data_IF_523494298967
#
_entry.id   IF_523494298967
#
_cell.length_a   1.000
_cell.length_b   1.000
_cell.length_c   1.000
_cell.angle_alpha   90.00
_cell.angle_beta   90.00
_cell.angle_gamma   90.00
#
_symmetry.space_group_name_H-M   'P 1'
#
loop_
_entity.id
_entity.type
_entity.pdbx_description
1 polymer ?
#
# COMPACT_ATOMS: atom_id res chain seq x y z
N UNK A 1 62.98 -43.02 -37.31
CA UNK A 1 62.63 -42.28 -36.20
C UNK A 1 62.21 -40.87 -36.54
N UNK A 2 60.51 -40.22 -36.48
CA UNK A 2 59.38 -40.61 -36.17
C UNK A 2 58.62 -39.54 -36.52
N UNK A 3 57.06 -39.81 -37.07
CA UNK A 3 56.29 -39.06 -37.59
C UNK A 3 55.52 -38.64 -36.59
N UNK A 4 54.96 -36.99 -35.91
CA UNK A 4 53.97 -36.91 -35.35
C UNK A 4 53.33 -35.63 -36.28
N UNK A 5 52.26 -36.02 -36.38
CA UNK A 5 50.99 -35.26 -37.35
C UNK A 5 50.38 -34.34 -36.42
N UNK A 6 49.55 -32.96 -37.22
CA UNK A 6 48.63 -31.82 -36.57
C UNK A 6 47.64 -32.33 -35.42
N UNK A 7 47.95 -31.81 -34.40
CA UNK A 7 47.04 -31.60 -33.18
C UNK A 7 45.73 -31.04 -33.68
N UNK A 8 44.51 -31.93 -33.36
CA UNK A 8 43.03 -32.30 -33.63
C UNK A 8 42.71 -30.51 -32.44
N UNK A 9 42.15 -29.63 -32.75
CA UNK A 9 41.60 -28.58 -32.05
C UNK A 9 40.33 -28.35 -31.89
N UNK A 10 39.80 -29.11 -30.56
CA UNK A 10 38.57 -28.96 -30.78
C UNK A 10 37.89 -27.79 -30.74
N UNK A 11 37.33 -28.19 -31.62
CA UNK A 11 35.85 -26.69 -31.39
C UNK A 11 34.94 -26.88 -29.89
N UNK A 12 34.54 -25.72 -29.41
CA UNK A 12 33.54 -25.95 -28.07
C UNK A 12 32.51 -25.99 -28.88
N UNK A 13 31.38 -26.70 -28.43
CA UNK A 13 30.24 -26.75 -28.48
C UNK A 13 29.33 -25.79 -28.15
N UNK A 14 28.95 -25.01 -29.49
CA UNK A 14 28.53 -23.43 -29.54
C UNK A 14 26.51 -24.05 -29.41
N UNK A 15 26.15 -24.91 -29.95
CA UNK A 15 24.50 -25.62 -30.33
C UNK A 15 24.03 -25.83 -29.23
N UNK A 16 24.35 -26.22 -27.81
CA UNK A 16 23.82 -27.14 -26.70
C UNK A 16 23.19 -26.26 -26.00
N UNK A 17 23.47 -25.09 -25.74
CA UNK A 17 22.65 -24.15 -25.18
C UNK A 17 21.84 -22.87 -25.41
N UNK A 18 21.51 -23.15 -26.67
CA UNK A 18 20.07 -22.71 -27.12
C UNK A 18 19.05 -22.88 -27.12
N UNK A 19 18.90 -24.51 -27.29
CA UNK A 19 17.61 -25.87 -27.10
C UNK A 19 17.38 -25.89 -25.28
N UNK A 20 18.36 -25.53 -24.85
CA UNK A 20 18.14 -25.79 -22.92
C UNK A 20 17.55 -24.31 -22.67
N UNK A 21 18.30 -23.39 -23.08
CA UNK A 21 17.58 -21.70 -22.96
C UNK A 21 16.02 -21.30 -23.20
N UNK A 22 15.62 -21.99 -24.30
CA UNK A 22 14.56 -22.19 -24.93
C UNK A 22 13.60 -22.55 -23.78
N UNK A 23 13.98 -24.27 -23.60
CA UNK A 23 12.88 -24.83 -22.68
C UNK A 23 12.90 -24.24 -21.56
N UNK A 24 13.88 -23.68 -21.09
CA UNK A 24 13.56 -22.72 -19.57
C UNK A 24 12.83 -21.57 -19.70
N UNK A 25 12.90 -20.97 -20.76
CA UNK A 25 12.32 -19.93 -21.12
C UNK A 25 10.34 -20.28 -20.92
N UNK A 26 10.20 -21.81 -21.70
CA UNK A 26 9.39 -21.96 -21.78
C UNK A 26 8.52 -22.40 -20.80
N UNK A 27 9.39 -23.46 -19.51
CA UNK A 27 8.73 -23.16 -18.48
C UNK A 27 8.72 -22.47 -17.61
N UNK A 28 9.40 -20.96 -17.60
CA UNK A 28 8.93 -20.08 -16.71
C UNK A 28 7.73 -18.88 -17.26
N UNK A 29 7.47 -18.87 -18.62
CA UNK A 29 6.17 -18.44 -19.28
C UNK A 29 4.86 -19.43 -18.85
N UNK A 30 5.33 -20.57 -18.95
CA UNK A 30 4.50 -21.49 -18.55
C UNK A 30 3.76 -21.82 -16.74
N UNK A 31 5.09 -21.27 -15.86
CA UNK A 31 5.05 -20.99 -14.60
C UNK A 31 4.15 -19.66 -14.59
N UNK A 32 4.58 -18.75 -15.07
CA UNK A 32 4.04 -17.39 -15.27
C UNK A 32 2.53 -17.34 -15.32
N UNK A 33 1.73 -17.74 -16.84
CA UNK A 33 0.66 -18.11 -17.02
C UNK A 33 -0.29 -18.73 -15.84
N UNK A 34 0.36 -19.52 -15.59
CA UNK A 34 -0.57 -20.31 -14.34
C UNK A 34 -0.52 -19.31 -13.09
N UNK A 35 0.26 -18.83 -12.45
CA UNK A 35 0.61 -17.93 -11.58
C UNK A 35 -0.62 -16.80 -12.09
N UNK A 36 -0.60 -16.51 -13.48
CA UNK A 36 -1.66 -15.17 -13.45
C UNK A 36 -3.22 -16.45 -13.74
N UNK A 37 -3.01 -17.10 -13.99
CA UNK A 37 -4.41 -17.97 -13.67
C UNK A 37 -4.83 -17.80 -12.20
N UNK A 38 -3.88 -18.28 -11.39
CA UNK A 38 -4.86 -18.19 -9.82
C UNK A 38 -4.79 -16.57 -9.32
N UNK A 39 -4.00 -15.61 -9.94
CA UNK A 39 -4.36 -14.38 -9.66
C UNK A 39 -6.12 -13.95 -9.96
N UNK A 40 -6.27 -14.29 -11.59
CA UNK A 40 -7.65 -13.51 -12.09
C UNK A 40 -8.76 -14.50 -11.02
N UNK A 41 -8.20 -15.77 -11.07
CA UNK A 41 -9.47 -16.78 -10.29
C UNK A 41 -9.36 -16.21 -8.21
N UNK A 42 -8.42 -16.23 -7.99
CA UNK A 42 -8.54 -14.95 -6.50
C UNK A 42 -9.16 -13.67 -6.58
N UNK A 43 -9.36 -12.91 -7.97
CA UNK A 43 -9.90 -11.51 -8.03
C UNK A 43 -11.67 -12.27 -8.30
N UNK A 44 -11.75 -13.30 -9.24
CA UNK A 44 -13.45 -13.60 -9.67
C UNK A 44 -13.82 -13.84 -7.95
N UNK A 45 -13.27 -14.69 -7.15
CA UNK A 45 -13.62 -14.67 -6.09
C UNK A 45 -13.68 -13.84 -5.03
N UNK A 46 -13.26 -12.76 -5.19
CA UNK A 46 -13.17 -11.56 -4.64
C UNK A 46 -14.01 -10.75 -5.02
N UNK A 47 -14.35 -11.00 -6.06
CA UNK A 47 -15.70 -10.07 -6.66
C UNK A 47 -17.19 -11.12 -6.43
N UNK A 48 -16.87 -11.99 -6.93
CA UNK A 48 -18.35 -13.26 -6.25
C UNK A 48 -18.33 -12.30 -4.73
N UNK A 49 -17.51 -13.03 -3.78
CA UNK A 49 -17.65 -12.60 -2.83
C UNK A 49 -18.29 -11.03 -1.93
N UNK A 50 -17.95 -10.41 -2.84
CA UNK A 50 -18.25 -8.79 -2.47
C UNK A 50 -20.18 -8.47 -3.12
N UNK A 51 -20.25 -9.45 -4.44
CA UNK A 51 -21.66 -9.21 -4.61
C UNK A 51 -22.20 -9.89 -3.63
N UNK A 52 -21.97 -10.71 -2.78
CA UNK A 52 -22.84 -11.56 -1.68
C UNK A 52 -22.88 -10.86 -0.38
N UNK A 53 -21.72 -10.50 0.30
CA UNK A 53 -22.09 -9.34 0.91
C UNK A 53 -23.01 -8.41 0.66
N UNK A 54 -23.24 -7.40 -0.73
CA UNK A 54 -23.46 -6.26 -0.83
C UNK A 54 -25.45 -7.05 -1.23
N UNK A 55 -25.62 -7.95 -1.41
CA UNK A 55 -26.87 -8.90 -1.04
C UNK A 55 -27.10 -8.80 -0.20
N UNK A 56 -26.65 -9.64 0.97
CA UNK A 56 -27.10 -9.89 2.30
C UNK A 56 -27.08 -8.36 3.30
N UNK A 57 -26.02 -7.37 2.62
CA UNK A 57 -26.73 -6.60 3.56
C UNK A 57 -27.67 -5.66 2.67
N UNK A 58 -28.39 -5.79 1.84
CA UNK A 58 -29.69 -5.58 1.18
C UNK A 58 -31.18 -5.58 1.69
N UNK A 59 -30.78 -7.85 1.78
CA UNK A 59 -31.75 -8.41 2.11
C UNK A 59 -32.32 -8.09 3.69
N UNK A 60 -31.30 -7.85 4.45
CA UNK A 60 -31.44 -7.22 6.24
C UNK A 60 -32.34 -5.84 6.06
N UNK A 61 -31.36 -5.20 5.18
CA UNK A 61 -32.38 -3.92 4.70
C UNK A 61 -33.77 -3.84 4.59
N UNK A 62 -34.31 -4.68 3.99
CA UNK A 62 -35.45 -4.74 3.24
C UNK A 62 -36.15 -5.46 4.61
N UNK A 63 -35.73 -6.16 5.37
CA UNK A 63 -36.33 -7.11 6.92
C UNK A 63 -36.54 -5.84 7.52
N UNK A 64 -35.18 -4.96 7.76
CA UNK A 64 -35.83 -3.73 9.01
C UNK A 64 -36.59 -3.13 8.74
N UNK A 65 -37.01 -2.54 6.98
CA UNK A 65 -37.96 -1.76 6.55
C UNK A 65 -39.46 -2.71 6.81
N UNK A 66 -39.75 -3.92 6.60
CA UNK A 66 -40.64 -4.82 6.78
C UNK A 66 -41.39 -4.74 8.72
N UNK A 67 -40.13 -4.76 9.30
CA UNK A 67 -40.31 -4.64 10.34
C UNK A 67 -40.66 -3.13 11.63
N UNK A 68 -40.29 -2.21 10.65
CA UNK A 68 -40.79 -0.70 11.10
C UNK A 68 -42.07 -0.41 10.82
N UNK A 69 -42.78 -1.05 9.73
CA UNK A 69 -44.17 -0.72 9.53
C UNK A 69 -45.14 -1.13 10.22
N UNK A 70 -44.77 -2.51 10.85
CA UNK A 70 -46.22 -3.04 11.76
C UNK A 70 -46.40 -2.24 12.86
N UNK A 71 -45.61 -1.12 13.60
CA UNK A 71 -46.02 -0.57 14.92
C UNK A 71 -46.81 0.82 14.46
N UNK A 72 -47.55 1.09 13.67
CA UNK A 72 -48.04 2.58 13.64
C UNK A 72 -49.66 2.39 13.25
N UNK A 73 -50.19 1.40 13.92
CA UNK A 73 -51.70 0.98 13.71
C UNK A 73 -52.26 0.47 14.12
N UNK A 74 -52.77 -0.20 15.60
CA UNK A 74 -53.48 0.03 16.40
C UNK A 74 -54.02 0.78 17.67
N UNK A 75 -54.73 1.53 17.15
CA UNK A 75 -55.20 2.91 18.13
C UNK A 75 -56.87 2.87 17.50
N UNK A 76 -57.72 1.55 17.70
CA UNK A 76 -59.22 2.00 17.74
C UNK A 76 -59.93 0.87 18.93
N UNK A 77 -60.71 1.36 19.51
CA UNK A 77 -61.37 0.95 20.59
C UNK A 77 -62.87 0.13 19.93
N UNK A 78 -63.59 -0.57 20.31
CA UNK A 78 -64.46 -1.71 20.10
C UNK A 78 -64.33 -2.20 18.76
N UNK A 79 -64.96 -3.72 18.89
CA UNK A 79 -66.53 -4.05 19.33
C UNK A 79 -66.57 -5.74 18.61
N UNK A 80 -66.92 -6.27 19.20
CA UNK A 80 -66.83 -7.87 18.94
C UNK A 80 -67.06 -8.47 17.49
N UNK A 81 -66.10 -9.34 17.05
CA UNK A 81 -67.21 -10.37 16.24
C UNK A 81 -66.10 -11.67 16.24
N UNK A 82 -66.54 -12.56 16.95
CA UNK A 82 -66.07 -14.17 16.76
C UNK A 82 -66.05 -14.53 15.24
N UNK A 83 -64.67 -15.43 15.32
CA UNK A 83 -64.57 -15.80 13.73
C UNK A 83 -63.34 -16.86 14.14
N UNK A 84 -63.67 -17.81 14.37
CA UNK A 84 -63.07 -19.23 14.11
C UNK A 84 -62.36 -19.23 12.81
N UNK A 85 -60.93 -19.62 12.55
CA UNK A 85 -60.72 -19.95 11.66
C UNK A 85 -59.32 -20.80 11.95
N UNK A 86 -59.44 -21.84 11.49
CA UNK A 86 -58.34 -23.23 11.90
C UNK A 86 -57.16 -22.86 10.82
N UNK A 87 -56.04 -23.14 11.37
CA UNK A 87 -54.83 -23.25 10.14
C UNK A 87 -53.72 -24.14 11.21
N UNK A 88 -52.77 -25.18 10.61
CA UNK A 88 -52.12 -26.10 10.93
C UNK A 88 -51.17 -25.84 11.22
N UNK A 89 -49.73 -26.52 12.04
CA UNK A 89 -48.45 -26.74 11.87
C UNK A 89 -47.52 -25.97 13.07
N UNK A 90 -46.60 -26.68 13.83
CA UNK A 90 -46.31 -28.10 13.58
C UNK A 90 -46.08 -28.48 15.73
N UNK A 91 -46.25 -29.32 15.85
CA UNK A 91 -45.71 -29.95 17.35
C UNK A 91 -44.75 -30.80 16.98
N UNK A 92 -43.31 -30.88 17.56
CA UNK A 92 -42.87 -31.66 18.57
C UNK A 92 -42.08 -31.41 19.72
N UNK A 93 -42.65 -31.99 20.53
CA UNK A 93 -41.98 -32.09 22.29
C UNK A 93 -41.20 -31.10 22.66
N UNK A 94 -41.28 -30.37 24.14
CA UNK A 94 -41.07 -31.28 25.12
C UNK A 94 -41.87 -30.70 25.91
N UNK A 95 -42.09 -31.85 27.15
CA UNK A 95 -43.11 -31.84 28.47
C UNK A 95 -42.15 -31.97 29.28
N UNK A 96 -42.37 -30.11 30.12
CA UNK A 96 -42.56 -30.32 31.41
C UNK A 96 -43.48 -29.99 32.25
N UNK A 97 -44.04 -30.46 33.48
CA UNK A 97 -45.47 -30.01 34.05
C UNK A 97 -45.49 -29.16 35.23
N UNK A 98 -46.20 -28.01 34.45
CA UNK A 98 -46.64 -27.00 35.60
C UNK A 98 -48.22 -27.48 36.50
N UNK A 99 -47.48 -28.71 37.20
CA UNK A 99 -49.09 -29.19 38.20
C UNK A 99 -48.90 -29.35 39.05
N UNK A 100 -47.94 -28.61 40.34
CA UNK A 100 -47.50 -28.76 41.54
C UNK A 100 -47.87 -27.74 42.50
N UNK A 101 -48.82 -26.62 41.85
CA UNK A 101 -49.51 -25.31 42.71
C UNK A 101 -50.96 -25.39 43.04
N UNK A 102 -51.47 -26.82 42.90
CA UNK A 102 -53.00 -26.23 42.93
C UNK A 102 -53.20 -27.52 44.22
N UNK A 103 -52.71 -26.85 45.52
CA UNK A 103 -53.59 -27.69 46.45
C UNK A 103 -53.00 -26.95 47.82
N UNK A 104 -53.53 -25.95 48.32
CA UNK A 104 -53.76 -24.80 49.48
C UNK A 104 -55.08 -23.97 49.22
N UNK A 105 -56.08 -24.78 49.04
CA UNK A 105 -57.33 -23.95 49.04
C UNK A 105 -58.39 -24.71 50.20
N UNK A 106 -58.04 -24.27 51.01
CA UNK A 106 -59.28 -25.25 52.60
C UNK A 106 -59.09 -24.75 53.88
N UNK A 107 -60.35 -23.52 53.56
CA UNK A 107 -60.97 -22.47 54.66
C UNK A 107 -60.85 -22.88 55.96
N UNK A 108 -60.03 -22.20 56.55
CA UNK A 108 -61.00 -22.55 58.36
C UNK A 108 -60.67 -20.64 58.98
N UNK A 109 -61.73 -20.30 59.22
CA UNK A 109 -62.27 -19.65 60.66
C UNK A 109 -62.61 -17.97 60.33
N UNK A 110 -63.77 -17.76 60.72
CA UNK A 110 -63.86 -17.01 61.21
C UNK A 110 -63.32 -15.53 62.28
N UNK A 111 -62.72 -14.84 61.81
CA UNK A 111 -63.14 -13.54 62.86
C UNK A 111 -62.71 -12.44 61.84
N UNK A 112 -62.92 -11.12 61.57
CA UNK A 112 -63.24 -10.24 62.62
C UNK A 112 -62.24 -9.08 62.51
N UNK A 113 -62.49 -7.89 61.78
CA UNK A 113 -61.81 -6.68 62.03
C UNK A 113 -60.22 -6.67 61.39
N UNK A 114 -60.20 -5.50 60.74
CA UNK A 114 -59.17 -4.58 60.59
C UNK A 114 -58.23 -5.32 59.19
N UNK A 115 -57.98 -4.79 57.93
CA UNK A 115 -57.11 -4.56 56.66
C UNK A 115 -57.29 -4.26 55.69
N UNK A 116 -57.54 -2.70 55.70
CA UNK A 116 -57.34 -1.58 54.46
C UNK A 116 -55.90 -1.57 53.81
N UNK A 117 -55.12 -1.55 54.95
CA UNK A 117 -53.65 -1.15 54.64
C UNK A 117 -52.65 -2.40 53.84
N UNK A 118 -53.06 -3.51 53.98
CA UNK A 118 -52.17 -4.33 53.14
C UNK A 118 -52.37 -5.12 51.68
N UNK A 119 -53.91 -4.71 51.35
CA UNK A 119 -54.03 -4.84 50.48
C UNK A 119 -53.85 -4.03 48.99
N UNK A 120 -53.26 -2.12 49.23
CA UNK A 120 -53.15 -1.41 48.58
C UNK A 120 -51.25 -1.58 48.70
N UNK A 121 -50.79 -2.30 49.24
CA UNK A 121 -49.60 -2.29 49.57
C UNK A 121 -48.90 -3.55 48.57
N UNK A 122 -49.55 -4.57 48.46
CA UNK A 122 -49.49 -5.66 47.65
C UNK A 122 -50.09 -5.50 46.35
N UNK A 123 -50.58 -4.18 45.73
CA UNK A 123 -51.74 -4.26 44.89
C UNK A 123 -49.97 -3.05 44.08
N UNK A 124 -49.38 -1.90 44.92
CA UNK A 124 -48.94 -1.28 44.36
C UNK A 124 -47.43 -2.39 43.87
N UNK A 125 -46.80 -2.87 44.87
CA UNK A 125 -45.85 -4.12 45.03
C UNK A 125 -45.86 -4.75 43.32
N UNK A 126 -47.55 -5.54 43.09
CA UNK A 126 -47.41 -5.97 41.50
C UNK A 126 -47.64 -4.91 40.55
N UNK A 127 -47.71 -3.58 40.68
CA UNK A 127 -47.42 -2.75 39.64
C UNK A 127 -45.95 -2.24 39.10
N UNK A 128 -44.93 -2.26 40.45
CA UNK A 128 -43.69 -2.35 40.38
C UNK A 128 -42.88 -3.26 39.32
N UNK A 129 -43.31 -4.54 40.17
CA UNK A 129 -43.11 -5.71 39.30
C UNK A 129 -43.24 -5.80 37.98
N UNK A 130 -44.23 -5.00 37.67
CA UNK A 130 -45.11 -5.25 36.15
C UNK A 130 -44.24 -4.36 34.84
N UNK A 131 -44.07 -3.39 35.80
CA UNK A 131 -43.48 -1.83 35.83
C UNK A 131 -41.75 -2.85 35.46
N UNK A 132 -40.84 -2.80 36.48
CA UNK A 132 -39.95 -3.24 36.01
C UNK A 132 -39.36 -4.52 35.05
N UNK A 133 -40.60 -5.29 34.95
CA UNK A 133 -40.45 -6.35 33.90
C UNK A 133 -40.54 -5.93 32.60
N UNK A 134 -41.55 -4.71 32.19
CA UNK A 134 -41.31 -3.93 30.79
C UNK A 134 -39.82 -3.26 30.54
N UNK A 135 -39.11 -2.89 31.84
CA UNK A 135 -38.26 -1.58 31.55
C UNK A 135 -37.08 -2.76 30.99
N UNK A 136 -37.05 -4.21 31.47
CA UNK A 136 -36.13 -4.83 31.46
C UNK A 136 -36.30 -6.05 30.28
N UNK A 137 -37.68 -6.27 29.73
CA UNK A 137 -37.84 -6.30 28.07
C UNK A 137 -37.61 -5.40 27.34
N UNK A 138 -37.68 -3.77 27.57
CA UNK A 138 -36.96 -3.28 26.23
C UNK A 138 -35.87 -2.97 26.93
N UNK A 139 -34.72 -2.84 27.67
CA UNK A 139 -33.29 -3.51 27.86
C UNK A 139 -33.01 -4.55 27.17
N UNK A 140 -33.58 -5.76 27.40
CA UNK A 140 -33.39 -7.15 26.78
C UNK A 140 -33.50 -6.74 25.07
N UNK A 141 -34.18 -6.14 24.73
CA UNK A 141 -34.62 -5.59 22.98
C UNK A 141 -33.52 -5.00 22.67
N UNK A 142 -32.96 -3.66 23.17
CA UNK A 142 -32.45 -2.92 22.56
C UNK A 142 -30.99 -3.66 22.68
N UNK A 143 -30.31 -4.52 23.61
CA UNK A 143 -29.35 -5.06 23.66
C UNK A 143 -28.88 -5.80 22.24
N UNK A 144 -29.91 -6.71 22.34
CA UNK A 144 -30.38 -7.90 20.80
C UNK A 144 -30.40 -6.90 19.45
N UNK A 145 -30.56 -5.54 19.32
CA UNK A 145 -30.67 -5.13 17.96
C UNK A 145 -29.05 -4.88 17.81
N UNK A 146 -28.53 -3.88 19.24
CA UNK A 146 -26.96 -3.70 19.67
C UNK A 146 -26.33 -4.73 19.01
N UNK A 147 -26.34 -5.72 19.44
CA UNK A 147 -25.75 -7.17 19.11
C UNK A 147 -26.05 -7.82 17.59
N UNK A 148 -27.33 -7.33 17.02
CA UNK A 148 -27.20 -7.75 15.53
C UNK A 148 -26.27 -6.75 14.38
N UNK A 149 -26.24 -5.28 15.12
CA UNK A 149 -25.54 -4.55 14.87
C UNK A 149 -24.27 -4.67 14.77
N UNK A 150 -23.54 -5.04 16.17
CA UNK A 150 -21.97 -5.37 16.42
C UNK A 150 -21.76 -6.48 15.56
N UNK A 151 -22.44 -7.76 15.10
CA UNK A 151 -22.50 -8.82 14.45
C UNK A 151 -22.17 -8.67 12.86
N UNK A 152 -23.05 -7.81 12.56
CA UNK A 152 -23.08 -7.20 11.09
C UNK A 152 -21.29 -6.25 10.97
N UNK A 153 -21.16 -5.23 11.68
CA UNK A 153 -19.88 -4.63 11.76
C UNK A 153 -18.86 -5.71 12.12
N UNK A 154 -18.64 -6.75 12.54
CA UNK A 154 -17.58 -7.94 12.66
C UNK A 154 -17.41 -8.43 11.40
N UNK A 155 -18.63 -8.82 10.78
CA UNK A 155 -18.88 -9.36 9.94
C UNK A 155 -17.89 -8.88 8.31
N UNK A 156 -18.61 -7.36 8.61
CA UNK A 156 -18.20 -6.45 7.33
C UNK A 156 -16.65 -6.24 8.10
N UNK A 157 -16.16 -6.04 8.96
CA UNK A 157 -14.45 -5.97 9.03
C UNK A 157 -13.87 -6.90 8.94
N UNK A 158 -14.09 -8.55 9.06
CA UNK A 158 -13.58 -9.58 9.24
C UNK A 158 -13.18 -9.59 7.27
N UNK A 159 -14.88 -9.44 6.59
CA UNK A 159 -14.76 -8.95 5.06
C UNK A 159 -12.93 -8.24 4.58
N UNK A 160 -13.17 -7.04 4.69
CA UNK A 160 -12.26 -5.90 4.52
C UNK A 160 -11.00 -5.94 5.42
N UNK A 161 -10.51 -7.12 6.38
CA UNK A 161 -9.55 -7.64 6.35
C UNK A 161 -8.74 -8.55 5.59
N UNK A 162 -9.52 -9.46 5.28
CA UNK A 162 -9.73 -10.64 4.55
C UNK A 162 -9.18 -9.84 3.31
N UNK A 163 -10.13 -8.71 2.52
CA UNK A 163 -9.58 -8.13 1.34
C UNK A 163 -8.10 -7.19 1.33
N UNK A 164 -8.14 -6.42 2.47
CA UNK A 164 -6.84 -5.69 2.71
C UNK A 164 -5.18 -6.93 2.40
N UNK A 165 -5.71 -8.16 3.29
CA UNK A 165 -4.68 -9.64 3.14
C UNK A 165 -4.49 -10.20 1.73
N UNK A 166 -4.90 -10.01 1.45
CA UNK A 166 -5.45 -10.44 0.07
C UNK A 166 -4.50 -9.85 -1.39
N UNK A 167 -4.71 -7.81 -1.02
CA UNK A 167 -4.18 -7.14 -1.60
C UNK A 167 -2.63 -6.76 -1.02
N UNK A 168 -2.22 -6.70 0.20
CA UNK A 168 -1.30 -7.07 0.40
C UNK A 168 0.07 -8.37 -0.30
N UNK A 169 -0.75 -8.96 -0.06
CA UNK A 169 -0.16 -10.19 -1.18
C UNK A 169 0.28 -10.15 -2.10
N UNK A 170 -0.46 -9.41 -3.10
CA UNK A 170 -0.50 -9.14 -4.81
C UNK A 170 0.55 -7.90 -4.96
N UNK A 171 0.41 -6.78 -3.63
CA UNK A 171 1.26 -6.04 -3.61
C UNK A 171 2.73 -6.21 -3.41
N UNK A 172 3.13 -7.50 -2.54
CA UNK A 172 4.16 -8.39 -2.19
C UNK A 172 4.52 -8.21 -3.51
N UNK A 173 3.99 -10.02 -4.12
CA UNK A 173 4.63 -10.04 -5.84
C UNK A 173 4.90 -9.60 -6.32
N UNK A 174 4.61 -8.11 -6.17
CA UNK A 174 4.75 -7.33 -7.86
C UNK A 174 5.83 -6.53 -7.25
N UNK A 175 6.22 -6.37 -5.90
CA UNK A 175 7.53 -5.67 -5.25
C UNK A 175 8.90 -6.63 -5.48
N UNK A 176 8.63 -8.14 -5.17
CA UNK A 176 9.58 -9.30 -5.46
C UNK A 176 9.90 -9.20 -7.33
N UNK A 177 8.87 -9.17 -8.02
CA UNK A 177 8.57 -9.27 -9.41
C UNK A 177 9.74 -7.76 -10.10
N UNK A 178 9.38 -6.56 -8.99
CA UNK A 178 10.00 -5.70 -9.57
C UNK A 178 11.52 -5.78 -9.14
N UNK A 179 11.90 -5.91 -7.89
CA UNK A 179 13.49 -6.54 -7.54
C UNK A 179 14.21 -7.07 -8.11
N UNK A 180 13.13 -8.43 -8.79
CA UNK A 180 13.58 -9.18 -9.88
C UNK A 180 14.39 -8.64 -11.08
N UNK A 181 13.34 -7.85 -11.44
CA UNK A 181 13.49 -6.96 -12.76
C UNK A 181 14.72 -6.48 -12.97
N UNK A 182 14.73 -6.03 -11.98
CA UNK A 182 16.39 -4.51 -11.48
C UNK A 182 17.78 -5.60 -11.21
N UNK A 183 17.54 -6.67 -10.81
CA UNK A 183 18.22 -7.24 -11.00
C UNK A 183 19.47 -7.78 -12.22
N UNK A 184 17.92 -8.23 -12.61
CA UNK A 184 18.52 -8.49 -14.89
C UNK A 184 18.82 -7.34 -15.40
N UNK A 185 18.54 -6.31 -15.38
CA UNK A 185 18.53 -4.81 -15.95
C UNK A 185 20.08 -4.70 -15.30
N UNK A 186 20.49 -4.81 -13.89
CA UNK A 186 21.67 -3.90 -13.28
C UNK A 186 22.96 -5.68 -14.25
N UNK A 187 22.66 -6.60 -14.63
CA UNK A 187 23.09 -7.73 -14.80
C UNK A 187 23.54 -7.17 -16.25
N UNK A 188 22.68 -6.97 -16.93
CA UNK A 188 23.04 -6.66 -18.12
C UNK A 188 23.60 -5.01 -18.29
N UNK A 189 23.49 -4.23 -17.89
CA UNK A 189 24.51 -3.01 -17.65
C UNK A 189 26.06 -3.09 -17.44
N UNK A 190 26.03 -3.99 -16.60
CA UNK A 190 27.15 -4.48 -15.87
C UNK A 190 28.30 -5.19 -17.39
N UNK A 191 26.92 -6.29 -18.15
CA UNK A 191 27.50 -6.96 -19.64
C UNK A 191 27.96 -5.85 -20.38
N UNK A 192 27.29 -4.85 -20.76
CA UNK A 192 27.05 -3.91 -21.46
C UNK A 192 28.58 -2.65 -20.96
N UNK A 193 28.64 -2.19 -19.97
CA UNK A 193 30.00 -2.09 -19.37
C UNK A 193 31.36 -2.70 -19.60
N UNK A 194 31.32 -3.62 -19.37
CA UNK A 194 32.04 -4.58 -19.99
C UNK A 194 32.44 -4.32 -21.23
N UNK A 195 31.49 -4.48 -21.92
CA UNK A 195 31.61 -4.30 -24.10
C UNK A 195 32.30 -3.16 -23.74
N UNK A 196 31.69 -2.30 -23.56
CA UNK A 196 32.23 -0.45 -23.60
C UNK A 196 33.65 -0.52 -23.30
N UNK A 197 34.32 -1.00 -21.82
CA UNK A 197 35.34 -0.85 -21.94
C UNK A 197 36.17 -1.68 -22.75
N UNK A 198 36.19 -2.60 -23.09
CA UNK A 198 36.28 -3.58 -24.42
C UNK A 198 36.98 -2.56 -25.37
N UNK A 199 35.68 -2.10 -25.98
CA UNK A 199 35.45 -1.26 -27.31
C UNK A 199 36.54 -0.18 -26.64
N UNK A 200 36.35 0.57 -26.00
CA UNK A 200 37.52 1.99 -25.44
C UNK A 200 38.86 1.64 -25.73
N UNK A 201 39.02 0.69 -25.34
CA UNK A 201 40.48 0.01 -25.05
C UNK A 201 41.02 -0.12 -26.52
N UNK A 202 40.05 -0.65 -27.35
CA UNK A 202 40.10 -1.43 -29.17
C UNK A 202 40.47 0.43 -29.73
N UNK A 203 39.52 1.19 -29.31
CA UNK A 203 39.51 2.58 -29.84
C UNK A 203 40.86 3.03 -29.71
N UNK A 204 41.58 3.26 -28.50
CA UNK A 204 42.49 3.68 -28.25
C UNK A 204 43.43 3.29 -28.39
N UNK A 205 44.09 1.51 -29.23
CA UNK A 205 45.04 1.14 -29.80
C UNK A 205 44.66 1.76 -31.16
N UNK A 206 43.93 1.86 -31.97
CA UNK A 206 43.41 1.84 -33.75
C UNK A 206 43.50 3.89 -33.62
N UNK A 207 43.37 4.71 -32.84
CA UNK A 207 43.51 6.14 -33.19
C UNK A 207 44.94 6.24 -32.48
N UNK A 208 45.61 5.38 -31.48
CA UNK A 208 47.09 5.81 -31.89
C UNK A 208 48.09 5.09 -32.70
N UNK A 209 47.09 3.97 -33.44
CA UNK A 209 48.24 3.47 -34.28
C UNK A 209 48.01 4.49 -35.53
N UNK A 210 46.76 5.01 -35.87
CA UNK A 210 46.35 5.93 -36.79
C UNK A 210 47.63 7.40 -36.87
N UNK A 211 47.19 7.84 -35.66
CA UNK A 211 48.65 8.80 -35.25
C UNK A 211 50.18 8.67 -35.52
N UNK A 212 50.52 7.07 -35.43
CA UNK A 212 51.84 6.92 -36.03
C UNK A 212 51.63 6.99 -37.09
N UNK A 213 50.91 6.50 -37.91
CA UNK A 213 50.83 6.31 -39.34
C UNK A 213 50.77 7.73 -40.09
N UNK A 214 50.09 8.77 -39.86
CA UNK A 214 50.11 10.22 -39.60
C UNK A 214 51.25 11.27 -39.52
N UNK A 215 51.86 10.39 -38.88
CA UNK A 215 53.32 10.54 -38.29
C UNK A 215 54.26 10.39 -39.07
N UNK A 216 54.64 9.49 -39.61
CA UNK A 216 55.02 8.69 -40.54
C UNK A 216 54.91 9.16 -42.11
N UNK A 217 53.61 9.41 -42.70
CA UNK A 217 53.59 10.01 -43.61
C UNK A 217 53.75 11.66 -43.80
N UNK A 218 53.53 12.65 -42.54
CA UNK A 218 54.21 13.66 -42.96
C UNK A 218 55.71 14.00 -42.70
N UNK A 219 56.44 12.69 -42.13
CA UNK A 219 57.60 12.55 -42.00
C UNK A 219 58.62 12.50 -43.30
N UNK A 220 57.46 11.76 -44.11
CA UNK A 220 57.66 11.53 -45.80
C UNK A 220 57.68 12.05 -46.39
N UNK A 221 57.19 13.82 -46.64
CA UNK A 221 56.62 14.69 -47.26
C UNK A 221 55.44 14.64 -47.58
N UNK A 222 54.63 13.64 -47.33
CA UNK A 222 52.80 13.16 -47.24
C UNK A 222 52.22 14.33 -46.57
N UNK A 223 51.67 15.17 -46.81
CA UNK A 223 50.56 15.98 -45.86
C UNK A 223 49.35 16.06 -46.59
N UNK A 224 48.37 15.05 -46.10
CA UNK A 224 47.06 15.23 -46.31
C UNK A 224 46.55 16.40 -45.74
N UNK A 225 46.18 17.95 -47.29
CA UNK A 225 45.48 18.83 -46.51
C UNK A 225 44.32 18.23 -46.00
N UNK A 226 43.36 19.05 -45.21
CA UNK A 226 41.96 19.24 -45.01
C UNK A 226 40.93 19.19 -46.42
N UNK A 227 41.15 19.73 -47.31
CA UNK A 227 40.75 19.96 -48.66
C UNK A 227 41.11 19.79 -49.66
N UNK A 228 41.46 17.80 -49.32
CA UNK A 228 41.36 17.17 -50.77
C UNK A 228 39.60 16.75 -50.97
N UNK A 229 39.28 17.48 -52.05
CA UNK A 229 38.20 16.89 -52.82
C UNK A 229 38.36 15.90 -53.57
N UNK A 230 37.77 14.66 -52.84
CA UNK A 230 37.83 13.45 -54.19
C UNK A 230 37.81 13.93 -55.45
N UNK A 231 38.44 13.94 -56.42
CA UNK A 231 38.89 14.33 -57.51
C UNK A 231 37.66 14.32 -58.36
N UNK A 232 37.49 15.61 -58.81
CA UNK A 232 36.44 15.93 -59.87
C UNK A 232 35.98 17.21 -59.60
N UNK A 233 36.53 18.56 -59.29
CA UNK A 233 35.64 19.99 -60.60
C UNK A 233 38.02 20.64 -60.58
N UNK A 234 36.97 21.06 -61.66
CA UNK A 234 37.98 22.08 -62.86
C UNK A 234 38.11 23.40 -62.55
N UNK A 235 39.18 24.17 -62.73
CA UNK A 235 39.47 25.83 -63.26
C UNK A 235 39.89 27.05 -62.14
N UNK A 236 40.55 27.61 -61.94
CA UNK A 236 41.09 28.05 -62.87
C UNK A 236 42.17 29.33 -62.20
N UNK A 237 42.94 30.24 -63.38
CA UNK A 237 43.91 30.94 -63.23
C UNK A 237 44.63 31.26 -62.07
N UNK A 238 46.48 31.68 -62.11
CA UNK A 238 46.83 32.73 -62.83
C UNK A 238 46.90 34.08 -61.68
N UNK A 239 48.20 35.07 -61.10
CA UNK A 239 49.60 34.94 -61.75
C UNK A 239 49.93 36.46 -61.75
N UNK A 240 50.95 37.05 -61.30
CA UNK A 240 51.63 38.41 -61.37
C UNK A 240 51.37 39.49 -60.38
N UNK A 241 52.33 39.97 -59.54
CA UNK A 241 53.62 40.56 -59.48
C UNK A 241 53.85 41.96 -60.24
N UNK A 242 54.63 42.73 -59.18
CA UNK A 242 55.71 43.81 -59.26
C UNK A 242 55.06 45.10 -60.22
N UNK A 243 55.25 46.50 -59.40
CA UNK A 243 56.84 47.16 -59.23
C UNK A 243 57.25 47.82 -60.66
N UNK A 244 57.85 48.64 -60.47
CA UNK A 244 57.84 50.07 -59.89
C UNK A 244 58.65 51.37 -60.75
N UNK A 245 58.87 52.58 -60.64
CA UNK A 245 59.54 53.56 -61.33
C UNK A 245 59.16 54.91 -61.40
N UNK A 246 59.38 56.03 -61.11
CA UNK A 246 59.42 57.66 -61.02
C UNK A 246 60.44 58.44 -62.49
N UNK A 247 59.95 59.73 -62.24
CA UNK A 247 60.49 60.76 -63.11
C UNK A 247 59.53 62.25 -62.75
N UNK A 248 60.39 62.78 -62.55
CA UNK A 248 59.98 64.65 -62.33
C UNK A 248 60.03 65.93 -63.54
N UNK A 249 60.01 66.63 -62.95
CA UNK A 249 59.21 67.95 -62.93
C UNK A 249 58.18 68.91 -63.80
N UNK A 250 57.08 69.34 -63.48
CA UNK A 250 57.05 70.88 -64.42
C UNK A 250 55.12 70.11 -65.15
N UNK A 251 54.06 71.40 -64.30
CA UNK A 251 52.92 71.09 -64.36
C UNK A 251 52.23 69.70 -65.23
N UNK A 252 51.98 68.43 -64.64
CA UNK A 252 51.61 67.35 -64.69
C UNK A 252 50.88 67.23 -63.00
N UNK A 253 50.15 67.21 -62.61
CA UNK A 253 49.82 66.87 -61.30
C UNK A 253 50.54 65.63 -61.00
N UNK A 254 51.73 65.56 -60.30
CA UNK A 254 52.87 64.24 -59.93
C UNK A 254 52.18 63.14 -59.58
N UNK A 255 51.98 62.07 -60.29
CA UNK A 255 51.55 60.93 -59.56
C UNK A 255 51.42 60.45 -58.10
N UNK A 256 52.50 60.95 -57.69
CA UNK A 256 52.85 61.26 -56.25
C UNK A 256 51.80 62.74 -55.46
N UNK A 257 51.55 63.45 -56.36
CA UNK A 257 50.81 64.81 -56.27
C UNK A 257 49.09 63.90 -56.25
N UNK A 258 48.87 63.90 -56.82
CA UNK A 258 47.28 62.68 -57.31
C UNK A 258 46.98 62.02 -56.17
N UNK A 259 48.44 61.10 -55.96
CA UNK A 259 48.43 59.77 -54.80
C UNK A 259 48.23 60.50 -53.24
N UNK A 260 49.23 62.07 -53.03
CA UNK A 260 48.97 62.67 -51.63
C UNK A 260 47.24 63.25 -52.01
N UNK A 261 47.12 63.77 -52.80
CA UNK A 261 44.99 64.27 -53.14
C UNK A 261 44.39 63.15 -52.89
N UNK A 262 44.41 61.80 -53.49
CA UNK A 262 43.53 60.80 -52.48
C UNK A 262 43.92 60.37 -51.43
N UNK A 263 44.58 60.67 -50.90
CA UNK A 263 45.02 59.95 -49.65
C UNK A 263 44.64 61.35 -48.40
N UNK A 264 44.64 62.72 -49.36
CA UNK A 264 44.45 63.63 -48.36
C UNK A 264 42.44 63.78 -48.63
N UNK A 265 41.83 63.03 -49.21
CA UNK A 265 40.77 63.16 -49.83
C UNK A 265 40.18 61.83 -48.75
N UNK A 266 40.83 60.27 -48.97
CA UNK A 266 40.49 59.10 -47.86
C UNK A 266 40.93 60.03 -46.55
N UNK A 267 42.04 60.53 -46.17
CA UNK A 267 41.98 61.42 -44.90
C UNK A 267 41.13 62.00 -44.34
N UNK A 268 40.14 62.97 -45.35
CA UNK A 268 39.15 63.82 -45.21
C UNK A 268 37.76 62.83 -44.72
N UNK A 269 37.26 61.99 -45.37
CA UNK A 269 36.35 60.99 -45.67
C UNK A 269 36.55 59.83 -44.47
N UNK A 270 37.76 59.83 -43.87
CA UNK A 270 38.02 58.88 -42.51
C UNK A 270 38.16 59.96 -41.10
N UNK A 271 38.51 61.21 -41.62
CA UNK A 271 37.74 62.75 -40.46
C UNK A 271 36.62 62.67 -40.14
N UNK A 272 35.57 62.46 -41.75
CA UNK A 272 33.94 62.52 -41.39
C UNK A 272 33.86 61.31 -40.98
N UNK A 273 33.75 60.07 -40.89
CA UNK A 273 33.86 59.28 -40.54
C UNK A 273 33.71 58.87 -38.99
N UNK A 274 35.25 59.04 -38.69
CA UNK A 274 35.66 59.59 -36.80
C UNK A 274 34.62 60.72 -36.31
N UNK A 275 34.09 61.44 -37.34
CA UNK A 275 33.51 63.22 -36.43
C UNK A 275 31.79 62.29 -36.70
N UNK A 276 31.71 61.36 -37.80
CA UNK A 276 29.99 60.76 -37.55
C UNK A 276 30.33 59.66 -36.50
N UNK A 277 30.91 59.03 -36.03
CA UNK A 277 31.05 57.63 -35.28
C UNK A 277 31.04 58.57 -34.05
N UNK A 278 31.77 59.73 -33.63
CA UNK A 278 32.32 60.11 -33.00
C UNK A 278 30.68 61.09 -32.40
N UNK A 279 29.87 61.66 -33.08
CA UNK A 279 28.25 62.53 -32.81
C UNK A 279 27.26 61.38 -32.62
N UNK A 280 27.92 59.45 -33.37
CA UNK A 280 27.05 58.43 -32.76
C UNK A 280 27.52 57.89 -31.31
N UNK A 281 28.48 58.46 -31.15
CA UNK A 281 28.99 58.16 -29.64
C UNK A 281 28.45 59.38 -28.48
N UNK A 282 28.32 60.81 -29.45
CA UNK A 282 27.34 61.71 -28.22
C UNK A 282 26.49 61.50 -28.44
N UNK A 283 25.63 61.35 -29.23
CA UNK A 283 23.89 61.09 -29.31
C UNK A 283 23.77 59.64 -28.90
N UNK A 284 24.65 59.48 -28.18
CA UNK A 284 24.29 57.92 -26.97
C UNK A 284 24.81 58.47 -26.14
N UNK A 285 23.45 59.51 -25.18
CA UNK A 285 23.63 59.94 -24.07
C UNK A 285 23.00 59.05 -23.20
N UNK A 286 23.45 58.84 -21.46
CA UNK A 286 23.16 58.45 -21.01
C UNK A 286 23.33 56.49 -20.39
N UNK A 287 24.40 55.81 -20.99
CA UNK A 287 24.42 54.38 -20.40
C UNK A 287 25.66 54.65 -19.79
N UNK A 288 25.82 55.07 -18.31
CA UNK A 288 27.33 54.41 -17.61
C UNK A 288 28.01 55.84 -17.29
N UNK A 289 27.50 57.21 -16.63
CA UNK A 289 28.86 57.22 -15.37
C UNK A 289 29.94 58.64 -15.62
N UNK A 290 29.67 59.69 -14.26
CA UNK A 290 31.12 59.81 -14.27
C UNK A 290 31.52 61.37 -14.12
N UNK A 291 30.85 62.33 -13.83
CA UNK A 291 30.94 62.82 -12.17
C UNK A 291 31.21 64.14 -11.78
N UNK A 292 30.69 64.55 -10.59
CA UNK A 292 30.84 65.45 -9.86
C UNK A 292 30.60 67.13 -9.92
N UNK A 293 29.09 66.98 -9.22
CA UNK A 293 28.56 68.37 -8.36
C UNK A 293 27.41 67.82 -7.15
N UNK A 294 27.94 68.29 -5.63
CA UNK A 294 26.98 67.72 -5.23
C UNK A 294 26.82 69.48 -4.56
N UNK A 295 25.85 69.47 -4.18
CA UNK A 295 24.12 68.70 -3.26
C UNK A 295 22.99 68.76 -3.75
N UNK A 296 22.38 68.36 -3.11
CA UNK A 296 20.49 68.47 -3.39
C UNK A 296 20.00 67.73 -4.62
N UNK A 297 19.14 66.36 -3.92
CA UNK A 297 17.24 66.63 -3.92
C UNK A 297 16.99 65.89 -5.28
N UNK A 298 16.94 64.71 -4.98
CA UNK A 298 15.70 64.06 -5.64
C UNK A 298 15.86 63.06 -7.04
N UNK A 299 15.31 62.51 -7.53
CA UNK A 299 14.87 61.91 -7.99
C UNK A 299 15.89 60.69 -9.36
N UNK A 300 16.21 59.46 -9.48
CA UNK A 300 15.37 58.69 -9.83
C UNK A 300 16.29 57.65 -10.38
N UNK A 301 15.88 56.24 -9.47
CA UNK A 301 16.86 54.83 -9.32
C UNK A 301 16.04 54.25 -8.27
N UNK A 302 14.99 54.31 -7.29
CA UNK A 302 14.42 53.36 -6.82
C UNK A 302 13.29 52.35 -7.70
N UNK A 303 13.65 52.00 -8.40
CA UNK A 303 13.32 50.70 -8.99
C UNK A 303 13.63 49.66 -9.27
N UNK A 304 14.83 49.40 -9.39
CA UNK A 304 15.41 48.08 -9.70
C UNK A 304 15.89 47.44 -8.48
N UNK A 305 16.27 48.14 -7.58
CA UNK A 305 16.50 47.58 -6.13
C UNK A 305 15.19 47.02 -5.18
N UNK A 306 14.19 48.10 -5.76
CA UNK A 306 13.16 47.49 -5.01
C UNK A 306 12.52 46.45 -5.61
N UNK A 307 12.39 45.90 -6.27
CA UNK A 307 12.08 44.45 -7.47
C UNK A 307 12.87 43.79 -6.39
N UNK A 308 14.24 43.54 -6.66
CA UNK A 308 15.15 42.85 -5.45
C UNK A 308 15.37 42.54 -4.40
N UNK A 309 14.75 43.65 -3.47
CA UNK A 309 14.36 43.31 -2.69
C UNK A 309 12.90 43.04 -2.00
N UNK A 310 11.42 43.18 -2.76
CA UNK A 310 10.50 42.17 -3.22
C UNK A 310 10.58 41.08 -3.39
N UNK A 311 11.28 40.65 -4.05
CA UNK A 311 11.78 38.75 -4.30
C UNK A 311 12.39 38.61 -3.61
N UNK A 312 13.39 39.26 -2.40
CA UNK A 312 14.12 38.52 -1.38
C UNK A 312 12.82 38.20 -0.29
N UNK A 313 12.01 39.67 0.10
CA UNK A 313 10.71 39.44 0.88
C UNK A 313 9.80 38.32 0.69
N UNK A 314 9.86 38.23 -0.36
CA UNK A 314 9.18 37.07 -0.64
C UNK A 314 9.58 35.25 -0.43
N UNK A 315 10.76 35.54 -0.89
CA UNK A 315 11.66 34.21 -0.28
C UNK A 315 11.88 34.12 1.02
N UNK A 316 11.74 34.89 1.74
CA UNK A 316 11.91 34.96 2.97
C UNK A 316 10.89 34.60 3.86
N UNK A 317 9.42 35.31 2.99
CA UNK A 317 8.57 34.59 3.59
C UNK A 317 7.89 33.32 3.21
N UNK A 318 8.62 32.48 2.08
CA UNK A 318 7.98 31.32 1.65
C UNK A 318 9.16 30.94 2.53
N UNK A 319 10.60 30.85 2.83
CA UNK A 319 11.12 30.29 3.41
C UNK A 319 10.49 29.87 5.19
N UNK A 320 9.90 31.42 5.58
CA UNK A 320 9.52 31.02 7.04
C UNK A 320 8.07 30.38 6.74
N UNK A 321 7.27 30.08 6.20
CA UNK A 321 6.17 29.27 6.09
C UNK A 321 6.50 27.84 6.05
N UNK A 322 7.83 27.40 5.60
CA UNK A 322 8.10 26.32 5.28
C UNK A 322 9.01 25.70 6.48
N UNK A 323 9.41 26.45 6.79
CA UNK A 323 9.94 26.51 8.43
C UNK A 323 8.97 25.89 9.44
N UNK A 324 7.92 26.67 9.26
CA UNK A 324 6.84 26.82 10.26
C UNK A 324 5.64 25.12 10.07
N UNK A 325 5.82 25.04 8.53
CA UNK A 325 5.35 23.87 8.02
C UNK A 325 6.15 22.44 8.83
N UNK A 326 7.76 22.54 8.65
CA UNK A 326 8.62 21.72 9.03
C UNK A 326 8.59 21.37 10.48
N UNK A 327 8.71 22.31 11.24
CA UNK A 327 8.33 22.63 12.31
C UNK A 327 6.78 21.62 13.72
N UNK A 328 5.87 22.28 12.78
CA UNK A 328 4.89 21.77 12.64
C UNK A 328 4.40 19.74 12.16
N UNK A 329 5.28 19.48 10.99
CA UNK A 329 5.59 18.06 10.75
C UNK A 329 6.29 17.71 11.96
N UNK A 330 7.18 17.89 12.37
CA UNK A 330 8.45 17.22 13.53
C UNK A 330 7.36 17.12 14.64
N UNK A 331 6.62 17.65 15.24
CA UNK A 331 5.44 17.59 16.48
C UNK A 331 5.03 16.37 15.99
N UNK A 332 3.79 16.34 14.39
CA UNK A 332 3.75 15.22 14.20
C UNK A 332 3.81 13.83 14.54
N UNK A 333 4.90 14.14 14.00
CA UNK A 333 6.76 13.03 13.96
C UNK A 333 6.19 12.01 15.09
N UNK A 334 6.51 13.36 16.29
CA UNK A 334 7.14 13.03 17.91
C UNK A 334 5.35 12.02 17.85
N UNK A 335 4.46 12.82 17.95
CA UNK A 335 3.09 12.21 18.10
C UNK A 335 3.19 11.01 18.15
N UNK A 336 3.71 10.85 16.57
CA UNK A 336 3.43 9.15 15.99
C UNK A 336 4.51 8.33 16.56
N UNK A 337 5.36 8.66 17.20
CA UNK A 337 6.20 7.71 17.57
C UNK A 337 5.78 7.42 19.19
N UNK A 338 5.27 8.56 19.71
CA UNK A 338 4.67 7.96 21.03
C UNK A 338 3.73 7.00 21.12
N UNK A 339 2.93 6.78 20.16
CA UNK A 339 1.46 6.29 19.48
C UNK A 339 2.72 4.95 19.06
N UNK A 340 2.88 4.56 18.24
CA UNK A 340 3.98 3.70 18.22
C UNK A 340 4.48 2.31 18.92
N UNK A 341 5.01 3.50 19.93
CA UNK A 341 5.96 2.92 21.67
C UNK A 341 4.59 2.31 22.49
N UNK A 342 3.38 3.29 22.51
CA UNK A 342 2.25 2.49 23.28
C UNK A 342 2.01 1.41 22.67
N UNK A 343 1.70 1.03 21.20
CA UNK A 343 0.83 0.23 20.16
C UNK A 343 2.06 -1.20 20.57
N UNK A 344 3.02 -0.60 20.57
CA UNK A 344 4.01 -1.83 20.80
C UNK A 344 4.15 -2.03 21.93
N UNK A 345 4.11 -1.99 23.12
CA UNK A 345 3.44 -1.88 24.04
C UNK A 345 2.26 -2.80 24.60
N UNK A 346 1.20 -2.87 23.59
CA UNK A 346 -0.09 -3.56 24.04
C UNK A 346 0.14 -4.60 22.99
N UNK A 347 0.90 -4.85 21.79
CA UNK A 347 1.46 -5.43 21.19
C UNK A 347 1.79 -6.86 22.20
N UNK A 348 2.63 -6.38 22.50
CA UNK A 348 3.61 -7.00 23.49
C UNK A 348 2.76 -7.81 24.83
N UNK A 349 2.13 -6.77 25.42
CA UNK A 349 1.05 -7.65 26.44
C UNK A 349 0.43 -8.43 25.63
N UNK A 350 -0.37 -8.57 24.59
CA UNK A 350 -1.51 -9.40 24.00
C UNK A 350 -0.89 -10.64 23.97
N UNK A 351 0.58 -10.71 22.68
CA UNK A 351 1.15 -11.87 22.46
C UNK A 351 1.36 -12.45 23.62
N UNK A 352 1.84 -12.10 25.15
CA UNK A 352 2.15 -12.89 26.29
C UNK A 352 1.35 -13.04 26.96
N UNK A 353 -0.10 -12.72 26.95
CA UNK A 353 -1.52 -13.01 27.22
C UNK A 353 -2.05 -14.16 26.27
N UNK A 354 -2.05 -14.18 25.42
CA UNK A 354 -2.00 -15.34 24.16
C UNK A 354 -1.36 -16.75 24.56
N UNK A 355 0.00 -16.19 24.31
CA UNK A 355 1.27 -17.27 24.71
C UNK A 355 0.61 -18.28 25.95
N UNK A 356 -0.05 -17.50 27.58
CA UNK A 356 0.03 -17.96 28.16
C UNK A 356 -1.59 -18.70 28.17
N UNK A 357 -2.54 -18.08 27.52
CA UNK A 357 -4.10 -18.72 27.58
C UNK A 357 -3.30 -20.10 26.43
N UNK A 358 -2.90 -20.55 25.52
CA UNK A 358 -2.80 -21.36 25.02
C UNK A 358 -2.14 -22.54 25.72
N UNK A 359 -0.98 -22.09 26.56
CA UNK A 359 -0.12 -23.46 27.12
C UNK A 359 -1.64 -23.71 28.66
N UNK A 360 -2.71 -22.81 28.86
CA UNK A 360 -3.36 -23.30 29.98
C UNK A 360 -4.52 -23.99 29.50
N UNK A 361 -4.61 -23.87 28.06
CA UNK A 361 -5.47 -24.72 27.49
C UNK A 361 -5.38 -25.88 27.30
N UNK A 362 -3.99 -25.84 26.82
CA UNK A 362 -3.60 -27.24 26.56
C UNK A 362 -2.93 -28.25 27.58
N UNK A 363 -3.09 -27.56 28.75
CA UNK A 363 -3.10 -28.19 29.81
C UNK A 363 -3.96 -28.60 30.53
N UNK A 364 -5.05 -28.13 30.59
CA UNK A 364 -6.65 -28.43 30.48
C UNK A 364 -7.33 -29.50 29.88
N UNK A 365 -6.44 -29.69 28.36
CA UNK A 365 -6.53 -30.76 27.04
C UNK A 365 -6.45 -31.87 28.04
N UNK A 366 -5.08 -31.63 29.09
CA UNK A 366 -4.57 -33.23 29.39
C UNK A 366 -4.82 -33.14 31.22
N UNK A 367 -5.68 -32.41 31.32
CA UNK A 367 -6.14 -33.05 32.63
C UNK A 367 -7.99 -33.66 32.43
N UNK A 368 -8.52 -32.94 31.21
CA UNK A 368 -10.03 -33.35 30.35
C UNK A 368 -9.75 -35.06 30.47
N UNK A 369 -8.76 -35.15 29.44
CA UNK A 369 -8.10 -36.78 29.03
C UNK A 369 -8.32 -37.21 30.13
N UNK A 370 -7.19 -36.90 31.64
CA UNK A 370 -6.85 -37.78 32.61
C UNK A 370 -8.35 -37.77 33.41
N UNK A 371 -9.18 -36.97 33.75
CA UNK A 371 -10.35 -37.23 34.10
C UNK A 371 -11.26 -37.73 33.30
N UNK A 372 -11.60 -37.93 32.65
CA UNK A 372 -12.35 -38.99 31.05
C UNK A 372 -11.41 -40.68 31.64
N UNK A 373 -10.52 -40.69 31.44
CA UNK A 373 -10.20 -42.18 31.85
C UNK A 373 -10.29 -42.98 33.48
N UNK A 374 -10.56 -41.53 34.42
CA UNK A 374 -11.05 -42.21 35.79
C UNK A 374 -12.34 -41.90 36.62
N UNK A 375 -13.32 -41.48 35.23
CA UNK A 375 -14.42 -41.30 34.94
C UNK A 375 -14.93 -43.07 34.44
N UNK A 376 -14.08 -43.33 33.29
CA UNK A 376 -14.36 -44.76 33.19
C UNK A 376 -13.86 -45.88 33.92
N UNK A 377 -12.91 -45.76 34.58
CA UNK A 377 -12.29 -46.57 35.46
C UNK A 377 -13.19 -47.08 36.66
N UNK A 378 -13.82 -45.63 36.96
CA UNK A 378 -14.61 -45.70 38.29
C UNK A 378 -16.08 -46.14 38.03
N UNK A 379 -16.50 -45.97 36.51
CA UNK A 379 -18.08 -46.60 36.02
C UNK A 379 -18.01 -48.28 36.14
N UNK A 380 -16.61 -48.37 35.46
CA UNK A 380 -16.36 -50.08 35.42
C UNK A 380 -16.13 -50.74 36.85
N UNK A 381 -16.05 -50.44 37.61
CA UNK A 381 -15.34 -50.36 39.02
C UNK A 381 -16.82 -50.96 39.87
N UNK A 382 -17.96 -49.59 39.22
CA UNK A 382 -19.26 -49.52 39.91
C UNK A 382 -20.18 -50.97 39.24
N UNK A 383 -19.78 -51.20 37.64
CA UNK A 383 -20.23 -52.31 37.13
C UNK A 383 -20.04 -53.35 38.25
N UNK A 384 -18.57 -53.74 38.32
CA UNK A 384 -18.01 -54.99 38.90
C UNK A 384 -19.10 -54.63 40.60
N UNK A 385 -18.71 -53.99 41.05
CA UNK A 385 -19.75 -53.79 42.42
C UNK A 385 -21.62 -54.86 42.35
N UNK A 386 -21.79 -54.12 41.45
CA UNK A 386 -23.52 -53.94 41.20
C UNK A 386 -23.73 -55.43 40.99
N UNK A 387 -22.55 -55.86 39.86
CA UNK A 387 -22.86 -57.39 39.61
C UNK A 387 -22.36 -58.59 40.75
N UNK A 388 -21.58 -57.81 41.33
CA UNK A 388 -21.56 -58.46 42.64
C UNK A 388 -22.66 -58.39 44.02
N UNK A 389 -22.78 -57.53 44.20
CA UNK A 389 -23.94 -57.14 45.08
C UNK A 389 -25.33 -58.16 44.75
N UNK A 390 -25.31 -58.02 43.22
CA UNK A 390 -27.33 -58.58 42.38
C UNK A 390 -26.80 -60.12 42.92
N UNK A 391 -25.17 -60.83 42.75
CA UNK A 391 -25.24 -62.11 43.22
C UNK A 391 -25.36 -62.43 44.57
N UNK A 392 -24.78 -61.47 45.59
CA UNK A 392 -24.84 -61.61 46.82
C UNK A 392 -26.41 -61.53 47.57
N UNK A 393 -27.28 -60.95 46.50
CA UNK A 393 -28.34 -60.03 46.90
C UNK A 393 -29.22 -61.32 46.86
N UNK A 394 -29.07 -62.03 45.13
CA UNK A 394 -29.37 -63.49 45.20
C UNK A 394 -29.62 -64.90 46.10
N UNK A 395 -28.21 -64.25 46.69
CA UNK A 395 -27.85 -65.47 47.84
C UNK A 395 -28.55 -65.39 48.71
N UNK A 396 -28.53 -64.17 49.12
CA UNK A 396 -29.16 -63.76 50.23
C UNK A 396 -30.97 -64.09 50.28
N UNK A 397 -31.62 -63.87 49.87
CA UNK A 397 -33.11 -64.08 48.89
C UNK A 397 -33.31 -65.58 49.06
N UNK A 398 -32.22 -66.86 48.38
CA UNK A 398 -32.33 -68.29 48.83
C UNK A 398 -31.76 -68.54 49.96
N UNK A 399 -31.23 -67.82 50.80
CA UNK A 399 -31.61 -68.32 52.42
C UNK A 399 -32.50 -67.60 53.21
N UNK A 400 -32.69 -66.82 52.87
CA UNK A 400 -34.38 -65.77 53.34
C UNK A 400 -35.44 -67.30 52.96
N UNK A 401 -35.68 -68.07 51.85
CA UNK A 401 -36.78 -68.56 51.20
C UNK A 401 -36.68 -70.34 52.15
N UNK A 402 -35.19 -70.24 52.38
CA UNK A 402 -34.57 -71.67 52.70
C UNK A 402 -35.16 -72.15 53.99
N UNK A 403 -34.74 -70.76 55.02
CA UNK A 403 -35.45 -70.57 56.54
C UNK A 403 -36.87 -69.95 56.98
N UNK A 404 -37.50 -69.82 55.81
CA UNK A 404 -39.02 -69.51 55.82
C UNK A 404 -39.74 -71.25 55.59
N UNK A 405 -39.05 -71.85 54.79
CA UNK A 405 -39.79 -72.69 54.39
C UNK A 405 -39.08 -74.05 55.66
N UNK A 406 -38.25 -74.18 56.10
CA UNK A 406 -38.02 -74.51 57.46
C UNK A 406 -38.83 -74.80 58.57
N UNK A 407 -39.23 -72.91 58.85
CA UNK A 407 -40.14 -72.48 59.69
C UNK A 407 -41.39 -72.83 59.61
N UNK A 408 -42.28 -72.93 58.12
CA UNK A 408 -43.68 -73.98 58.28
C UNK A 408 -43.44 -75.34 58.18
N UNK A 409 -42.36 -75.54 58.36
CA UNK A 409 -42.14 -77.41 59.00
C UNK A 409 -42.75 -77.67 60.51
N UNK A 410 -42.52 -76.76 61.26
CA UNK A 410 -42.15 -76.88 62.49
C UNK A 410 -43.59 -76.52 62.69
#
# INVERSE_FOLDING_TARGET
MGTQGPGRKRIPNREKLTAEDDALNQIAREAEARLAVKRAARAEARDIRMKELERQQKEVSDDEERMSVGSRGSLRVEERTDRDFLEKGSRTASTLSAATLASLGGASSRRGSCDTSFSVETEASIREIKDSLADAEEKYRKAMVSNAQLHNDKCTLMYQVEALKEELGDMEEALWEARRRGDDTNKELERERQAHSVLQFHFKEIKESLTQTEELLTKHGVVVSPDVTTNGETDDHEVGSELAEESSPGARESMLELRVKKLLEERHSLQDQVRLLRTQLEERPAEVTDGMEDPEGAAQENGMDVQLLELQRDANRQISELKFKLVKSEQEVAALEQNVIRLDGQVTRYKTASENAEKIEDELKVEKRKLQRELRAALDRVDELEVTNGHLSKRLEKMKANRTALLAQQ
#
